data_IF_908029021793
#
_entry.id   IF_908029021793
#
_cell.length_a   1.000
_cell.length_b   1.000
_cell.length_c   1.000
_cell.angle_alpha   90.00
_cell.angle_beta   90.00
_cell.angle_gamma   90.00
#
_symmetry.space_group_name_H-M   'P 1'
#
loop_
_entity.id
_entity.type
_entity.pdbx_description
1 polymer ?
#
# COMPACT_ATOMS: atom_id res chain seq x y z
N UNK A 1 -3.80 8.36 30.53
CA UNK A 1 -2.95 7.31 30.12
C UNK A 1 -1.68 7.65 30.56
N UNK A 2 -0.93 6.41 30.55
CA UNK A 2 0.50 6.61 31.38
C UNK A 2 1.36 7.38 30.49
N UNK A 3 0.86 6.80 28.77
CA UNK A 3 1.79 7.57 27.59
C UNK A 3 1.19 8.93 27.86
N UNK A 4 0.49 10.14 28.57
CA UNK A 4 0.15 11.38 28.80
C UNK A 4 1.51 11.74 29.39
N UNK A 5 2.37 11.14 30.36
CA UNK A 5 2.89 11.38 31.08
C UNK A 5 4.63 11.29 30.44
N UNK A 6 4.60 10.10 30.43
CA UNK A 6 5.87 9.14 29.58
C UNK A 6 6.32 10.33 28.51
N UNK A 7 7.58 10.16 27.90
CA UNK A 7 8.29 10.42 26.61
C UNK A 7 8.08 9.66 25.73
N UNK A 8 7.57 8.70 26.35
CA UNK A 8 7.49 7.31 25.10
C UNK A 8 7.03 6.74 24.83
N UNK A 9 5.75 6.26 23.91
CA UNK A 9 4.77 5.36 23.22
C UNK A 9 5.65 4.05 22.92
N UNK A 10 5.03 2.85 23.29
CA UNK A 10 4.65 1.20 22.75
C UNK A 10 3.73 1.15 21.95
N UNK A 11 4.12 0.90 20.46
CA UNK A 11 2.82 0.44 19.21
C UNK A 11 3.54 -0.90 19.14
N UNK A 12 2.68 -2.18 19.97
CA UNK A 12 3.09 -3.66 19.22
C UNK A 12 2.90 -3.77 17.98
N UNK A 13 1.80 -3.00 17.58
CA UNK A 13 0.75 -3.89 16.37
C UNK A 13 1.80 -3.17 14.84
N UNK A 14 2.18 -2.37 14.93
CA UNK A 14 2.85 -1.56 13.86
C UNK A 14 4.47 -2.39 13.35
N UNK A 15 4.88 -2.35 12.16
CA UNK A 15 6.92 -3.15 12.08
C UNK A 15 7.33 -1.01 11.91
N UNK A 16 8.51 -1.15 11.17
CA UNK A 16 9.21 0.03 11.42
C UNK A 16 8.83 0.55 10.24
N UNK A 17 8.25 -0.16 8.88
CA UNK A 17 7.85 0.30 7.64
C UNK A 17 6.33 0.98 7.69
N UNK A 18 5.82 0.27 8.45
CA UNK A 18 4.44 0.99 8.40
C UNK A 18 4.08 2.40 8.95
N UNK A 19 5.06 2.40 10.39
CA UNK A 19 5.26 3.51 11.22
C UNK A 19 5.88 4.57 10.78
N UNK A 20 6.81 4.07 9.71
CA UNK A 20 7.75 5.14 9.06
C UNK A 20 7.06 5.77 8.21
N UNK A 21 5.81 5.29 6.84
CA UNK A 21 5.31 5.30 5.89
C UNK A 21 3.96 6.29 6.76
N UNK A 22 3.61 6.19 7.52
CA UNK A 22 2.76 6.92 8.74
C UNK A 22 2.96 8.01 9.14
N UNK A 23 4.10 8.25 9.21
CA UNK A 23 4.89 9.30 9.82
C UNK A 23 4.91 10.22 8.68
N UNK A 24 5.17 10.09 7.49
CA UNK A 24 5.65 11.07 6.56
C UNK A 24 3.96 11.17 6.16
N UNK A 25 3.31 10.38 6.07
CA UNK A 25 1.83 10.85 5.80
C UNK A 25 1.30 12.15 6.50
N UNK A 26 1.45 11.40 8.23
CA UNK A 26 0.67 12.34 9.46
C UNK A 26 1.54 13.84 9.23
N UNK A 27 2.76 13.96 8.39
CA UNK A 27 3.37 15.56 8.84
C UNK A 27 3.31 15.75 6.87
N UNK A 28 3.11 15.50 6.23
CA UNK A 28 3.01 16.18 4.64
C UNK A 28 1.88 15.61 4.05
N UNK A 29 0.60 15.07 4.80
CA UNK A 29 -0.37 14.38 3.83
C UNK A 29 -0.50 13.82 2.57
N UNK A 30 0.82 13.27 2.52
CA UNK A 30 0.81 12.23 1.08
C UNK A 30 2.02 11.65 1.46
N UNK A 31 2.62 10.56 0.60
CA UNK A 31 3.04 9.00 0.93
C UNK A 31 3.91 9.23 -0.36
N UNK A 32 5.30 9.09 -0.36
CA UNK A 32 5.74 8.91 -1.58
C UNK A 32 5.93 7.46 -2.39
N UNK A 33 6.02 7.66 -3.59
CA UNK A 33 5.74 6.67 -4.66
C UNK A 33 6.44 5.09 -4.36
N UNK A 34 7.62 5.74 -3.69
CA UNK A 34 8.54 4.26 -3.86
C UNK A 34 7.80 3.56 -2.42
N UNK A 35 6.96 3.93 -1.69
CA UNK A 35 6.59 3.19 -0.54
C UNK A 35 5.63 2.56 -1.15
N UNK A 36 4.51 2.70 -1.98
CA UNK A 36 3.68 2.28 -2.53
C UNK A 36 4.01 0.77 -3.67
N UNK A 37 4.59 -0.27 -2.85
CA UNK A 37 5.09 -1.33 -3.55
C UNK A 37 3.71 -2.32 -3.70
N UNK A 38 3.63 -3.54 -3.57
CA UNK A 38 2.89 -4.18 -3.48
C UNK A 38 3.31 -4.83 -1.75
N UNK A 39 4.96 -4.93 -1.32
CA UNK A 39 4.91 -5.54 -0.70
C UNK A 39 5.01 -4.84 0.78
N UNK A 40 4.89 -3.34 0.39
CA UNK A 40 4.36 -2.52 1.85
C UNK A 40 3.19 -2.02 1.70
N UNK A 41 2.28 -2.65 0.86
CA UNK A 41 1.04 -1.68 0.83
C UNK A 41 -0.12 -2.61 1.88
N UNK A 42 0.21 -4.25 2.55
CA UNK A 42 -0.46 -4.50 3.33
C UNK A 42 -0.01 -3.86 4.91
N UNK A 43 1.06 -3.25 5.10
CA UNK A 43 1.29 -2.64 6.24
C UNK A 43 1.17 -1.12 6.40
N UNK A 44 1.27 -0.42 5.13
CA UNK A 44 0.44 1.01 5.07
C UNK A 44 -0.86 0.74 5.59
N UNK A 45 -1.63 -0.10 4.61
CA UNK A 45 -3.48 -0.37 5.13
C UNK A 45 -3.35 -0.94 6.22
N UNK A 46 -2.83 -1.80 7.39
CA UNK A 46 -2.80 -2.38 8.63
C UNK A 46 -2.61 -0.51 9.53
N UNK A 47 -1.50 -0.22 9.32
CA UNK A 47 -0.94 0.91 10.18
C UNK A 47 -2.44 2.35 9.71
N UNK A 48 -2.76 2.51 8.78
CA UNK A 48 -3.89 3.01 8.94
C UNK A 48 -5.00 2.88 9.19
N UNK A 49 -5.43 1.61 9.39
CA UNK A 49 -6.10 0.96 9.99
C UNK A 49 -6.68 1.27 11.34
N UNK A 50 -5.03 1.06 11.97
CA UNK A 50 -4.98 1.24 13.43
C UNK A 50 -4.77 2.62 14.02
N UNK A 51 -4.14 3.18 13.31
CA UNK A 51 -4.60 4.72 13.71
C UNK A 51 -5.61 5.81 13.31
N UNK A 52 -6.94 4.44 12.68
CA UNK A 52 -8.49 5.79 12.36
C UNK A 52 -7.93 6.61 10.73
N UNK A 53 -6.74 6.41 10.11
CA UNK A 53 -6.48 7.19 8.87
C UNK A 53 -7.40 6.46 7.93
N UNK A 54 -8.70 7.23 8.04
CA UNK A 54 -9.48 6.49 6.84
C UNK A 54 -9.21 7.49 5.35
N UNK A 55 -8.42 8.23 5.35
CA UNK A 55 -8.32 8.78 4.01
C UNK A 55 -7.09 8.01 3.78
N UNK A 56 -6.10 7.74 4.20
CA UNK A 56 -4.92 6.79 4.10
C UNK A 56 -5.15 5.66 3.60
N UNK A 57 -6.21 4.83 4.42
CA UNK A 57 -6.69 3.61 4.27
C UNK A 57 -7.50 3.36 2.95
N UNK A 58 -8.20 4.30 2.29
CA UNK A 58 -9.34 4.60 1.23
C UNK A 58 -7.94 4.74 -0.10
N UNK A 59 -6.80 5.31 0.34
CA UNK A 59 -6.20 5.72 -0.97
C UNK A 59 -5.33 4.29 -0.95
N UNK A 60 -4.78 3.61 -0.03
CA UNK A 60 -4.06 2.23 -0.58
C UNK A 60 -4.98 1.36 -1.25
N UNK A 61 -6.54 1.23 -0.81
CA UNK A 61 -7.14 0.29 -0.89
C UNK A 61 -7.90 0.84 -2.83
N UNK A 62 -7.52 2.18 -3.17
CA UNK A 62 -7.66 2.79 -4.55
C UNK A 62 -7.02 2.05 -5.06
N UNK A 63 -5.60 2.61 -4.72
CA UNK A 63 -4.19 1.96 -5.52
C UNK A 63 -4.19 0.47 -5.70
N UNK A 64 -4.47 -0.04 -4.52
CA UNK A 64 -4.26 -1.84 -4.63
C UNK A 64 -5.15 -2.23 -5.87
N UNK A 65 -6.37 -1.84 -5.68
CA UNK A 65 -7.23 -2.04 -7.36
C UNK A 65 -6.83 -1.80 -8.23
N UNK A 66 -6.43 -0.34 -8.70
CA UNK A 66 -5.56 -0.12 -9.90
C UNK A 66 -4.85 -0.72 -9.72
N UNK A 67 -3.79 -1.53 -9.35
CA UNK A 67 -2.62 -1.97 -9.36
C UNK A 67 -2.86 -3.64 -10.11
N UNK A 68 -3.86 -4.38 -9.51
CA UNK A 68 -4.92 -5.16 -10.08
C UNK A 68 -5.29 -5.11 -11.22
N UNK A 69 -6.03 -4.26 -11.67
CA UNK A 69 -7.38 -3.99 -13.03
C UNK A 69 -5.43 -4.00 -14.25
N UNK A 70 -4.77 -3.24 -13.58
CA UNK A 70 -4.00 -3.37 -14.63
C UNK A 70 -2.90 -4.49 -15.37
N UNK A 71 -2.68 -5.24 -13.85
CA UNK A 71 -2.38 -6.61 -14.29
C UNK A 71 -2.68 -8.04 -15.14
N UNK A 72 -4.00 -7.15 -14.68
CA UNK A 72 -5.19 -8.35 -15.57
C UNK A 72 -5.13 -8.05 -16.93
N UNK A 73 -5.17 -6.56 -17.10
CA UNK A 73 -5.29 -6.13 -18.30
C UNK A 73 -3.67 -6.63 -19.69
N UNK A 74 -3.09 -6.46 -18.80
CA UNK A 74 -1.56 -6.92 -18.96
C UNK A 74 -1.32 -8.46 -19.58
N UNK A 75 -2.15 -9.21 -18.37
CA UNK A 75 -1.86 -10.55 -18.80
C UNK A 75 -2.71 -11.32 -20.06
N UNK A 76 -4.42 -10.27 -19.94
CA UNK A 76 -4.77 -10.79 -21.26
C UNK A 76 -4.27 -10.14 -22.48
N UNK A 77 -3.00 -8.81 -22.70
CA UNK A 77 -2.57 -8.63 -23.50
C UNK A 77 -1.54 -9.84 -24.14
N UNK A 78 -0.87 -9.70 -22.87
CA UNK A 78 0.64 -11.00 -23.38
C UNK A 78 0.03 -12.42 -23.75
N UNK A 79 -1.60 -12.86 -23.29
CA UNK A 79 -1.86 -14.19 -23.73
C UNK A 79 -2.34 -13.79 -25.52
N UNK A 80 -2.84 -12.75 -25.98
CA UNK A 80 -3.66 -12.73 -26.90
C UNK A 80 -2.53 -12.73 -28.24
N UNK A 81 -1.19 -11.95 -27.41
CA UNK A 81 0.17 -11.69 -28.27
C UNK A 81 0.73 -13.47 -28.83
N UNK A 82 0.66 -14.23 -27.16
CA UNK A 82 1.21 -15.78 -27.78
C UNK A 82 -0.03 -16.35 -28.53
N UNK A 83 -0.75 -16.07 -28.55
CA UNK A 83 -2.02 -16.84 -29.08
C UNK A 83 -1.76 -17.02 -30.45
N UNK A 84 -1.54 -15.00 -31.09
CA UNK A 84 -1.17 -14.54 -32.10
C UNK A 84 0.16 -15.25 -32.93
N UNK A 85 1.13 -15.63 -32.33
CA UNK A 85 2.36 -16.01 -32.62
C UNK A 85 2.30 -17.74 -32.83
N UNK A 86 1.30 -18.04 -32.23
CA UNK A 86 1.28 -19.90 -32.18
C UNK A 86 0.50 -20.18 -33.63
N UNK A 87 -0.66 -19.23 -33.99
CA UNK A 87 -1.18 -19.36 -35.40
C UNK A 87 -0.07 -18.87 -36.73
N UNK A 88 0.73 -18.38 -36.20
CA UNK A 88 1.59 -18.10 -37.74
C UNK A 88 2.96 -18.84 -37.92
N UNK A 89 2.66 -20.23 -36.88
CA UNK A 89 3.79 -21.14 -37.07
C UNK A 89 3.07 -22.59 -37.06
#
# INVERSE_FOLDING_TARGET
>A
MKESYEKEISIPKINSIGMEILLEYIYTGSIKEEFLTKDNMIEIFYAADYFQLTELQNFVMKTFKNTLEKNSIEIIHQNYCQNLRKNFH
#
